data_IF_328967471610
#
_entry.id   IF_328967471610
#
_cell.length_a   1.000
_cell.length_b   1.000
_cell.length_c   1.000
_cell.angle_alpha   90.00
_cell.angle_beta   90.00
_cell.angle_gamma   90.00
#
_symmetry.space_group_name_H-M   'P 1'
#
loop_
_entity.id
_entity.type
_entity.pdbx_description
1 polymer ?
#
# COMPACT_ATOMS: atom_id res chain seq x y z
N UNK A 1 -44.37 -42.92 -48.19
CA UNK A 1 -45.39 -42.50 -47.01
C UNK A 1 -44.33 -42.37 -46.26
N UNK A 2 -44.86 -41.31 -45.46
CA UNK A 2 -43.92 -40.78 -44.33
C UNK A 2 -43.20 -41.11 -42.86
N UNK A 3 -41.84 -41.40 -42.66
CA UNK A 3 -41.52 -42.15 -41.63
C UNK A 3 -41.50 -41.49 -40.08
N UNK A 4 -41.99 -42.00 -39.05
CA UNK A 4 -42.12 -41.47 -37.92
C UNK A 4 -40.99 -40.83 -37.14
N UNK A 5 -41.21 -40.01 -36.70
CA UNK A 5 -39.59 -39.43 -35.56
C UNK A 5 -39.99 -39.98 -34.22
N UNK A 6 -39.11 -40.40 -33.82
CA UNK A 6 -38.53 -40.37 -32.36
C UNK A 6 -37.18 -39.65 -32.20
N UNK A 7 -37.06 -38.93 -31.10
CA UNK A 7 -35.51 -38.80 -31.05
C UNK A 7 -35.10 -39.23 -30.09
N UNK A 8 -33.62 -39.01 -29.74
CA UNK A 8 -33.06 -39.86 -28.82
C UNK A 8 -31.64 -38.61 -28.81
N UNK A 9 -31.58 -37.84 -28.24
CA UNK A 9 -30.74 -36.86 -27.08
C UNK A 9 -29.57 -37.23 -27.45
N UNK A 10 -28.34 -36.24 -28.48
CA UNK A 10 -26.85 -36.27 -27.80
C UNK A 10 -26.43 -36.32 -26.87
N UNK A 11 -25.41 -37.88 -26.82
CA UNK A 11 -24.73 -38.11 -25.80
C UNK A 11 -23.50 -37.22 -25.80
N UNK A 12 -23.36 -35.99 -25.67
CA UNK A 12 -21.86 -34.98 -25.56
C UNK A 12 -21.47 -35.40 -23.78
N UNK A 13 -20.56 -36.58 -23.30
CA UNK A 13 -20.31 -36.61 -22.44
C UNK A 13 -18.83 -35.84 -22.13
N UNK A 14 -19.09 -34.81 -22.38
CA UNK A 14 -18.06 -34.07 -21.89
C UNK A 14 -17.62 -34.15 -20.67
N UNK A 15 -16.65 -34.79 -20.32
CA UNK A 15 -16.18 -35.24 -18.65
C UNK A 15 -16.40 -33.80 -17.95
N UNK A 16 -16.87 -33.76 -17.02
CA UNK A 16 -17.17 -32.33 -16.49
C UNK A 16 -15.91 -32.45 -15.23
N UNK A 17 -14.46 -32.57 -15.80
CA UNK A 17 -13.25 -32.24 -14.81
C UNK A 17 -14.09 -31.44 -13.31
N UNK A 18 -14.38 -31.62 -12.49
CA UNK A 18 -14.65 -31.53 -11.64
C UNK A 18 -13.24 -30.39 -10.75
N UNK A 19 -13.59 -28.99 -10.99
CA UNK A 19 -12.75 -27.83 -10.65
C UNK A 19 -12.65 -27.88 -9.76
N UNK A 20 -11.61 -28.26 -8.78
CA UNK A 20 -11.23 -27.96 -7.33
C UNK A 20 -11.60 -26.72 -6.90
N UNK A 21 -12.10 -26.31 -5.79
CA UNK A 21 -12.36 -25.51 -4.88
C UNK A 21 -10.87 -24.38 -4.76
N UNK A 22 -9.86 -24.79 -5.54
CA UNK A 22 -8.56 -24.32 -5.67
C UNK A 22 -8.57 -23.57 -6.40
N UNK A 23 -9.48 -23.17 -7.42
CA UNK A 23 -9.42 -22.51 -8.90
C UNK A 23 -10.37 -21.16 -8.84
N UNK A 24 -11.04 -21.03 -7.81
CA UNK A 24 -11.64 -19.53 -7.61
C UNK A 24 -10.45 -18.83 -6.38
N UNK A 25 -9.66 -18.92 -5.79
CA UNK A 25 -9.13 -18.16 -5.03
C UNK A 25 -8.17 -17.18 -5.72
N UNK A 26 -7.99 -16.76 -6.83
CA UNK A 26 -6.79 -15.75 -7.52
C UNK A 26 -7.58 -14.30 -6.67
N UNK A 27 -8.53 -14.01 -6.07
CA UNK A 27 -8.98 -13.01 -4.98
C UNK A 27 -8.75 -13.36 -3.49
N UNK A 28 -8.34 -14.47 -3.09
CA UNK A 28 -7.79 -14.69 -1.27
C UNK A 28 -6.86 -14.77 -1.00
N UNK A 29 -5.67 -14.82 -2.53
CA UNK A 29 -3.98 -14.77 -2.81
C UNK A 29 -3.78 -13.53 -2.71
N UNK A 30 -4.25 -12.69 -3.70
CA UNK A 30 -3.93 -11.63 -3.88
C UNK A 30 -3.86 -10.27 -2.67
N UNK A 31 -4.62 -10.57 -1.51
CA UNK A 31 -4.44 -9.88 -1.03
C UNK A 31 -3.83 -9.91 0.50
N UNK A 32 -2.68 -11.19 -0.04
CA UNK A 32 -1.70 -11.53 1.35
C UNK A 32 0.02 -11.40 0.18
N UNK A 33 -0.04 -11.03 -0.59
CA UNK A 33 1.06 -11.31 -1.13
C UNK A 33 2.18 -10.43 -0.47
N UNK A 34 3.04 -10.40 0.15
CA UNK A 34 4.31 -9.29 1.05
C UNK A 34 5.20 -9.49 0.09
N UNK A 35 5.75 -8.79 -0.36
CA UNK A 35 7.43 -8.50 -1.28
C UNK A 35 8.46 -9.04 -0.18
N UNK A 36 9.16 -10.11 -0.70
CA UNK A 36 9.73 -10.42 0.02
C UNK A 36 11.61 -9.82 0.02
N UNK A 37 12.08 -9.14 0.68
CA UNK A 37 13.38 -8.63 0.52
C UNK A 37 14.89 -9.51 1.04
N UNK A 38 16.14 -10.00 0.39
CA UNK A 38 16.69 -10.76 0.83
C UNK A 38 18.19 -10.29 1.44
N UNK A 39 18.28 -9.90 2.65
CA UNK A 39 19.49 -8.56 2.64
C UNK A 39 20.61 -9.42 3.90
N UNK A 40 21.80 -9.13 3.54
CA UNK A 40 23.05 -9.92 4.12
C UNK A 40 23.43 -9.07 5.42
N UNK A 41 23.17 -9.66 6.77
CA UNK A 41 23.41 -9.15 7.90
C UNK A 41 24.70 -9.83 8.51
N UNK A 42 24.96 -9.20 9.50
CA UNK A 42 26.15 -9.88 10.13
C UNK A 42 25.46 -10.66 11.23
N UNK A 43 26.53 -11.50 11.81
CA UNK A 43 25.65 -12.89 12.81
C UNK A 43 25.28 -12.35 14.01
N UNK A 44 26.43 -11.37 14.27
CA UNK A 44 25.66 -10.11 15.57
C UNK A 44 24.35 -9.71 15.90
N UNK A 45 24.25 -9.30 14.54
CA UNK A 45 22.85 -8.43 14.48
C UNK A 45 21.71 -9.63 14.05
N UNK A 46 21.73 -10.56 14.19
CA UNK A 46 20.84 -11.81 13.86
C UNK A 46 20.43 -12.42 14.89
N UNK A 47 21.95 -12.82 15.54
CA UNK A 47 21.20 -13.13 17.15
C UNK A 47 20.58 -12.26 18.11
N UNK A 48 20.86 -10.57 17.82
CA UNK A 48 20.38 -9.71 18.42
C UNK A 48 18.25 -10.04 18.15
N UNK A 49 18.10 -9.71 16.82
CA UNK A 49 17.18 -9.95 16.46
C UNK A 49 16.74 -11.31 17.01
N UNK A 50 16.98 -12.34 16.52
CA UNK A 50 16.37 -13.84 17.28
C UNK A 50 15.86 -13.81 18.92
N UNK A 51 16.37 -12.61 19.65
CA UNK A 51 16.56 -12.30 21.29
C UNK A 51 15.22 -10.94 21.46
N UNK A 52 15.52 -10.22 20.54
CA UNK A 52 13.84 -9.60 20.79
C UNK A 52 12.59 -10.06 19.78
N UNK A 53 12.87 -10.80 19.01
CA UNK A 53 11.66 -11.43 18.47
C UNK A 53 11.18 -12.72 19.62
N UNK A 54 11.98 -13.22 19.81
CA UNK A 54 11.93 -13.99 21.46
C UNK A 54 10.80 -13.35 22.81
N UNK A 55 11.60 -12.24 23.01
CA UNK A 55 11.24 -11.35 23.85
C UNK A 55 9.65 -10.98 23.71
N UNK A 56 9.58 -10.31 22.54
CA UNK A 56 8.13 -9.77 22.18
C UNK A 56 7.60 -10.55 21.64
N UNK A 57 7.57 -12.03 21.39
CA UNK A 57 6.54 -13.19 20.89
C UNK A 57 6.23 -12.78 19.65
N UNK A 58 7.30 -12.31 18.52
CA UNK A 58 6.81 -11.97 17.63
C UNK A 58 7.70 -12.60 16.12
N UNK A 59 7.81 -12.54 15.07
CA UNK A 59 8.68 -12.92 13.80
C UNK A 59 9.52 -11.91 14.09
N UNK A 60 10.64 -12.18 13.45
CA UNK A 60 11.76 -11.46 12.86
C UNK A 60 11.61 -10.98 11.52
N UNK A 61 10.75 -10.82 10.85
CA UNK A 61 10.22 -10.01 10.01
C UNK A 61 9.60 -9.24 10.23
N UNK A 62 8.74 -9.24 11.31
CA UNK A 62 7.67 -8.06 11.73
C UNK A 62 8.43 -7.04 12.53
N UNK A 63 9.73 -7.57 13.48
CA UNK A 63 10.25 -6.62 13.96
C UNK A 63 11.51 -5.78 12.77
N UNK A 64 11.59 -6.64 11.98
CA UNK A 64 12.42 -5.66 10.84
C UNK A 64 11.25 -4.88 9.68
N UNK A 65 10.14 -5.47 9.71
CA UNK A 65 9.25 -4.49 8.99
C UNK A 65 9.02 -3.01 9.77
N UNK A 66 8.62 -3.49 10.89
CA UNK A 66 8.35 -2.56 12.18
C UNK A 66 9.78 -1.22 11.67
N UNK A 67 10.74 -1.60 11.91
CA UNK A 67 11.93 -0.66 11.74
C UNK A 67 12.23 -0.57 10.37
N UNK A 68 11.75 -0.96 9.58
CA UNK A 68 12.16 -0.22 8.34
C UNK A 68 10.58 0.91 7.84
N UNK A 69 9.84 0.49 8.52
CA UNK A 69 8.29 1.65 8.22
C UNK A 69 8.64 2.91 9.27
N UNK A 70 9.21 2.82 10.35
CA UNK A 70 9.44 3.81 11.41
C UNK A 70 10.89 4.12 10.82
N UNK A 71 11.48 4.02 10.35
CA UNK A 71 13.09 4.67 9.52
C UNK A 71 12.04 5.41 8.25
N UNK A 72 11.60 4.46 7.53
CA UNK A 72 11.61 5.32 6.25
C UNK A 72 10.23 6.92 6.18
N UNK A 73 9.29 6.44 7.57
CA UNK A 73 8.50 7.30 7.65
C UNK A 73 9.17 8.87 8.55
N UNK A 74 10.48 8.40 9.21
CA UNK A 74 10.87 9.32 9.87
C UNK A 74 11.85 10.32 8.77
N UNK A 75 12.36 9.24 8.12
CA UNK A 75 13.17 9.93 6.61
C UNK A 75 12.17 10.77 5.84
N UNK A 76 10.90 10.14 5.28
CA UNK A 76 9.85 11.46 4.70
C UNK A 76 9.35 12.36 6.00
N UNK A 77 9.68 12.49 6.82
CA UNK A 77 9.18 13.62 7.89
C UNK A 77 10.56 14.37 8.04
N UNK A 78 11.64 14.30 7.52
CA UNK A 78 12.71 14.72 7.83
C UNK A 78 13.44 15.12 5.99
N UNK A 79 13.04 14.72 5.14
CA UNK A 79 13.28 15.04 3.84
C UNK A 79 11.85 15.71 3.82
N UNK A 80 12.44 16.87 4.10
CA UNK A 80 11.72 18.69 3.36
C UNK A 80 11.01 18.37 2.44
N UNK A 81 9.44 18.71 3.19
CA UNK A 81 8.81 19.11 2.55
C UNK A 81 9.03 20.72 2.54
N UNK A 82 9.27 21.45 1.20
CA UNK A 82 9.57 23.06 1.38
C UNK A 82 8.17 23.70 1.96
N UNK A 83 9.10 25.01 2.63
CA UNK A 83 8.01 25.40 3.12
C UNK A 83 6.72 25.83 2.29
N UNK A 84 6.49 25.98 0.63
CA UNK A 84 5.57 25.71 0.10
C UNK A 84 4.85 24.47 0.26
N UNK A 85 4.90 23.38 0.22
CA UNK A 85 4.39 22.10 0.24
C UNK A 85 3.37 22.20 1.51
N UNK A 86 3.80 22.64 2.43
CA UNK A 86 3.35 22.52 3.83
C UNK A 86 2.25 23.56 3.57
N UNK A 87 2.21 24.90 2.87
CA UNK A 87 0.98 26.12 2.48
C UNK A 87 0.68 25.50 1.49
N UNK A 88 0.59 24.76 0.61
CA UNK A 88 -0.27 24.37 -0.21
C UNK A 88 -1.65 24.08 -0.47
N UNK A 89 -1.89 23.45 0.65
CA UNK A 89 -3.28 23.27 1.41
C UNK A 89 -4.08 24.81 1.58
N UNK A 90 -3.70 25.97 1.41
CA UNK A 90 -3.97 27.06 1.54
C UNK A 90 -3.60 28.12 0.66
N UNK A 91 -3.11 27.55 -0.42
CA UNK A 91 -3.16 28.04 -1.35
C UNK A 91 -4.76 28.51 -2.24
N UNK A 92 -4.98 29.42 -2.53
CA UNK A 92 -6.32 29.85 -2.71
C UNK A 92 -7.41 30.03 -2.16
N UNK A 93 -7.44 29.61 -0.69
CA UNK A 93 -8.27 29.46 0.41
C UNK A 93 -9.00 30.75 1.03
N UNK A 94 -7.82 31.89 0.81
CA UNK A 94 -8.06 33.18 0.89
C UNK A 94 -8.07 33.56 -0.22
N UNK A 95 -8.97 34.96 -0.18
CA UNK A 95 -9.06 36.07 -1.02
C UNK A 95 -8.62 37.28 -0.60
N UNK A 96 -7.41 37.84 -1.21
CA UNK A 96 -6.96 38.99 -0.69
C UNK A 96 -6.43 39.67 -2.38
N UNK A 97 -6.21 41.26 -1.79
CA UNK A 97 -4.98 41.73 -3.00
C UNK A 97 -3.99 41.31 -3.79
N UNK A 98 -4.18 40.99 -5.29
CA UNK A 98 -2.68 41.26 -6.19
C UNK A 98 -1.98 40.71 -5.80
N UNK A 99 -1.30 41.40 -4.98
CA UNK A 99 -0.23 41.69 -3.98
C UNK A 99 -0.10 42.15 -2.84
N UNK A 100 0.11 41.18 -2.21
CA UNK A 100 0.19 41.55 -0.31
C UNK A 100 1.88 41.51 -0.15
N UNK A 101 2.75 42.02 -0.64
CA UNK A 101 4.48 41.89 -0.52
C UNK A 101 5.24 43.38 -1.11
N UNK A 102 4.74 43.57 -1.97
CA UNK A 102 5.43 44.55 -2.88
C UNK A 102 4.54 46.02 -2.75
N UNK A 103 3.13 46.45 -2.47
CA UNK A 103 2.61 47.67 -2.06
C UNK A 103 2.58 48.19 -0.56
N UNK A 104 3.50 49.17 0.23
CA UNK A 104 3.64 49.14 1.41
C UNK A 104 2.01 49.52 2.23
N UNK A 105 1.45 50.05 0.69
CA UNK A 105 -0.17 50.71 1.75
C UNK A 105 -0.74 49.18 1.90
N UNK A 106 -0.65 48.11 1.30
CA UNK A 106 -1.65 46.72 2.04
C UNK A 106 -1.13 46.37 3.90
N UNK A 107 0.29 46.57 3.80
CA UNK A 107 1.13 46.57 5.35
C UNK A 107 1.01 47.26 6.55
N UNK A 108 0.02 48.10 6.39
CA UNK A 108 -0.51 49.32 7.37
C UNK A 108 -1.17 48.37 8.59
N UNK A 109 -0.75 48.64 9.58
CA UNK A 109 -1.38 47.82 10.86
C UNK A 109 -1.08 46.23 11.03
N UNK A 110 -0.41 45.59 10.23
CA UNK A 110 0.54 44.20 10.43
C UNK A 110 1.88 44.25 11.75
N UNK A 111 0.95 43.29 12.60
CA UNK A 111 1.86 42.89 13.59
C UNK A 111 1.90 43.83 14.60
N UNK A 112 0.30 44.66 14.94
CA UNK A 112 -0.03 45.42 15.37
C UNK A 112 -0.81 44.21 16.89
#
# INVERSE_FOLDING_TARGET
MRLGRRGKRSASSEAAGKRGIAASSKKYYRAIVMTTITCKVSEKLNAQLEALARRRRTSKSAILREALEHKTRTSSRAAAHSAYDRVKHLCGTLRGPKDLSTNPRHMKGFGE
#
